data_IF_163326298896
#
_entry.id   IF_163326298896
#
_cell.length_a   1.000
_cell.length_b   1.000
_cell.length_c   1.000
_cell.angle_alpha   90.00
_cell.angle_beta   90.00
_cell.angle_gamma   90.00
#
_symmetry.space_group_name_H-M   'P 1'
#
loop_
_entity.id
_entity.type
_entity.pdbx_description
1 polymer ?
#
# COMPACT_ATOMS: atom_id res chain seq x y z
N UNK A 1 15.26 -13.25 -6.41
CA UNK A 1 14.89 -13.42 -4.87
C UNK A 1 14.87 -12.26 -4.32
N UNK A 2 13.52 -11.42 -4.68
CA UNK A 2 13.50 -9.67 -3.99
C UNK A 2 13.69 -9.58 -2.82
N UNK A 3 14.94 -8.72 -2.07
CA UNK A 3 15.07 -8.71 -1.05
C UNK A 3 13.90 -7.65 -0.07
N UNK A 4 13.68 -8.52 0.67
CA UNK A 4 11.90 -8.62 1.74
C UNK A 4 12.48 -7.48 3.09
N UNK A 5 13.64 -6.67 2.24
CA UNK A 5 14.21 -5.82 3.86
C UNK A 5 14.21 -4.42 4.07
N UNK A 6 12.95 -4.08 2.83
CA UNK A 6 13.41 -2.48 2.88
C UNK A 6 12.19 -1.86 3.52
N UNK A 7 10.99 -2.66 3.97
CA UNK A 7 9.80 -1.64 4.41
C UNK A 7 9.63 -1.67 5.75
N UNK A 8 9.67 -0.81 6.16
CA UNK A 8 8.70 -0.80 7.63
C UNK A 8 7.28 0.04 7.97
N UNK A 9 6.13 -0.47 8.66
CA UNK A 9 5.03 0.07 8.39
C UNK A 9 5.51 0.83 9.80
N UNK A 10 4.76 2.28 10.24
CA UNK A 10 4.75 3.32 11.20
C UNK A 10 3.70 2.71 12.08
N UNK A 11 3.61 3.43 13.19
CA UNK A 11 2.66 2.95 13.93
C UNK A 11 1.43 3.62 13.93
N UNK A 12 1.09 4.49 13.04
CA UNK A 12 -0.11 5.09 11.70
C UNK A 12 -0.95 3.99 10.93
N UNK A 13 0.24 3.47 10.29
CA UNK A 13 0.02 2.38 9.32
C UNK A 13 -0.99 1.48 10.24
N UNK A 14 -0.43 0.77 11.33
CA UNK A 14 -0.57 -0.31 12.03
C UNK A 14 -2.22 0.00 12.42
N UNK A 15 -2.42 0.72 12.73
CA UNK A 15 -3.42 1.74 13.36
C UNK A 15 -4.66 1.27 12.24
N UNK A 16 -4.25 2.14 11.49
CA UNK A 16 -5.60 2.59 10.21
C UNK A 16 -5.51 0.92 9.50
N UNK A 17 -4.39 0.12 9.40
CA UNK A 17 -4.67 -1.35 9.02
C UNK A 17 -5.43 -2.33 9.51
N UNK A 18 -5.72 -2.20 10.63
CA UNK A 18 -5.95 -2.59 11.65
C UNK A 18 -7.76 -2.62 11.54
N UNK A 19 -7.91 -0.81 11.78
CA UNK A 19 -9.59 -0.89 11.41
C UNK A 19 -10.52 -0.89 10.53
N UNK A 20 -9.17 -1.18 8.93
CA UNK A 20 -9.79 -1.31 8.03
C UNK A 20 -9.91 -2.87 7.73
N UNK A 21 -9.45 -4.12 8.41
CA UNK A 21 -9.44 -5.21 8.29
C UNK A 21 -7.96 -5.11 7.17
N UNK A 22 -6.77 -4.69 6.80
CA UNK A 22 -6.21 -4.92 5.73
C UNK A 22 -5.16 -5.50 6.31
N UNK A 23 -4.64 -6.72 5.79
CA UNK A 23 -3.73 -7.48 6.25
C UNK A 23 -2.04 -6.75 6.26
N UNK A 24 -0.93 -7.29 6.70
CA UNK A 24 0.09 -6.88 6.09
C UNK A 24 0.50 -8.01 4.64
N UNK A 25 -0.08 -8.96 4.74
CA UNK A 25 0.43 -9.60 3.25
C UNK A 25 -0.26 -9.40 2.11
N UNK A 26 -1.63 -8.46 2.26
CA UNK A 26 -2.34 -7.48 1.77
C UNK A 26 -1.60 -6.55 0.91
N UNK A 27 -0.73 -5.63 2.28
CA UNK A 27 -0.16 -4.40 1.47
C UNK A 27 1.39 -5.21 1.49
N UNK A 28 2.03 -6.05 1.32
CA UNK A 28 3.02 -6.33 0.94
C UNK A 28 2.97 -6.90 -0.47
N UNK A 29 2.04 -7.81 -1.03
CA UNK A 29 1.80 -7.86 -2.13
C UNK A 29 1.60 -6.48 -3.18
N UNK A 30 1.35 -5.79 -2.31
CA UNK A 30 0.73 -4.74 -3.12
C UNK A 30 2.42 -3.70 -3.70
N UNK A 31 3.21 -3.70 -2.44
CA UNK A 31 4.32 -3.42 -2.46
C UNK A 31 5.76 -4.12 -3.44
N UNK A 32 5.57 -5.15 -3.50
CA UNK A 32 6.35 -6.33 -3.98
C UNK A 32 5.60 -6.27 -5.48
N UNK A 33 4.67 -6.36 -6.33
CA UNK A 33 3.78 -6.38 -7.14
C UNK A 33 3.01 -5.47 -7.74
N UNK A 34 2.93 -3.91 -7.72
CA UNK A 34 2.05 -3.01 -7.56
C UNK A 34 1.78 -2.85 -9.40
N UNK A 35 0.49 -2.70 -9.72
CA UNK A 35 -0.11 -2.12 -11.07
C UNK A 35 -0.20 -1.12 -11.29
N UNK A 36 0.54 -0.23 -10.42
CA UNK A 36 1.39 1.13 -10.84
C UNK A 36 1.82 1.92 -9.40
N UNK A 37 2.94 2.70 -9.42
CA UNK A 37 3.45 3.50 -9.04
C UNK A 37 3.65 5.03 -9.34
N UNK A 38 2.78 5.13 -8.55
CA UNK A 38 2.79 7.26 -8.35
C UNK A 38 4.00 7.67 -7.46
N UNK A 39 4.44 8.77 -8.14
CA UNK A 39 5.14 10.14 -7.00
C UNK A 39 4.25 10.96 -6.65
N UNK A 40 3.50 11.22 -5.62
CA UNK A 40 3.12 12.62 -5.15
C UNK A 40 4.41 14.13 -5.10
N UNK A 41 4.03 15.05 -5.44
CA UNK A 41 4.84 16.13 -4.74
C UNK A 41 5.35 16.05 -3.67
N UNK A 42 4.69 15.71 -2.46
CA UNK A 42 5.29 15.78 -1.23
C UNK A 42 6.16 14.44 -1.07
N UNK A 43 7.20 14.09 -2.24
CA UNK A 43 7.94 13.13 -1.78
C UNK A 43 7.57 11.74 -1.78
N UNK A 44 5.88 11.66 -1.51
CA UNK A 44 5.60 10.49 -1.34
C UNK A 44 5.71 9.04 -2.57
N UNK A 45 5.45 7.94 -2.17
CA UNK A 45 5.41 7.06 -3.30
C UNK A 45 4.40 6.06 -2.75
N UNK A 46 3.13 6.60 -4.14
CA UNK A 46 1.90 5.85 -3.95
C UNK A 46 1.83 4.20 -4.85
N UNK A 47 2.14 3.06 -4.25
CA UNK A 47 2.02 1.63 -4.57
C UNK A 47 0.84 1.55 -4.63
N UNK A 48 -0.01 1.00 -5.85
CA UNK A 48 -1.28 0.50 -5.77
C UNK A 48 -1.58 -0.57 -6.40
N UNK A 49 -2.30 -1.46 -6.52
CA UNK A 49 -3.01 -2.74 -6.94
C UNK A 49 -4.29 -2.81 -6.43
N UNK A 50 -4.96 -3.49 -7.71
CA UNK A 50 -6.36 -4.32 -7.73
C UNK A 50 -5.97 -5.67 -7.06
N UNK A 51 -6.66 -5.90 -5.89
CA UNK A 51 -6.95 -7.41 -5.27
C UNK A 51 -8.41 -7.48 -5.22
N UNK A 52 -8.85 -9.06 -5.79
CA UNK A 52 -9.99 -9.71 -5.60
C UNK A 52 -10.07 -10.06 -3.74
N UNK A 53 -11.25 -9.75 -3.27
CA UNK A 53 -11.43 -10.28 -1.71
C UNK A 53 -12.70 -10.45 -1.67
N UNK A 54 -13.18 -11.48 -1.58
CA UNK A 54 -14.53 -12.25 -1.21
C UNK A 54 -14.79 -12.53 -2.77
N UNK A 55 -14.61 -12.38 -3.87
CA UNK A 55 -15.12 -12.03 -4.87
C UNK A 55 -15.34 -10.92 -5.19
N UNK A 56 -15.40 -9.80 -5.08
CA UNK A 56 -15.05 -8.70 -5.34
C UNK A 56 -13.59 -7.62 -5.52
N UNK A 57 -13.61 -7.10 -6.54
CA UNK A 57 -12.58 -6.73 -6.68
C UNK A 57 -12.21 -5.08 -5.99
N UNK A 58 -10.84 -4.62 -5.26
CA UNK A 58 -10.57 -3.42 -4.88
C UNK A 58 -9.64 -2.84 -4.98
N UNK A 59 -9.33 -1.50 -5.04
CA UNK A 59 -8.04 -0.59 -5.14
C UNK A 59 -7.63 -0.43 -3.69
N UNK A 60 -6.56 -1.32 -3.61
CA UNK A 60 -5.55 -1.19 -2.41
C UNK A 60 -4.15 0.27 -3.30
N UNK A 61 -4.61 1.28 -2.26
CA UNK A 61 -3.40 2.02 -2.25
C UNK A 61 -2.40 1.93 -0.75
N UNK A 62 -1.26 2.41 -1.10
CA UNK A 62 -0.20 1.93 -0.02
C UNK A 62 0.53 3.40 0.00
N UNK A 63 1.07 4.34 0.84
CA UNK A 63 1.74 5.37 0.68
C UNK A 63 3.06 5.14 1.89
N UNK A 64 3.86 5.36 0.56
CA UNK A 64 5.46 5.04 1.11
C UNK A 64 6.21 6.32 1.13
N UNK A 65 7.08 6.52 2.53
CA UNK A 65 7.87 7.69 2.40
C UNK A 65 9.42 6.78 2.34
N UNK A 66 10.25 7.00 1.06
CA UNK A 66 11.34 6.78 0.46
C UNK A 66 12.65 7.52 1.15
N UNK A 67 12.22 8.63 1.69
CA UNK A 67 13.80 9.36 2.42
C UNK A 67 13.38 8.54 4.14
N UNK A 68 13.08 7.70 4.06
CA UNK A 68 13.53 6.70 5.47
C UNK A 68 13.89 5.60 5.19
N UNK A 69 14.85 4.93 6.16
CA UNK A 69 15.78 3.66 5.40
C UNK A 69 15.26 2.83 6.73
N UNK A 70 14.90 1.65 7.05
CA UNK A 70 13.89 1.77 5.58
C UNK A 70 12.93 1.95 5.04
N UNK A 71 12.40 2.06 4.02
CA UNK A 71 11.22 3.01 3.36
C UNK A 71 10.27 3.02 4.37
N UNK A 72 9.71 3.96 4.85
CA UNK A 72 8.38 3.80 5.89
C UNK A 72 7.37 3.79 5.32
N UNK A 73 6.19 2.77 5.67
CA UNK A 73 4.44 2.58 5.13
C UNK A 73 4.36 3.76 5.99
N UNK A 74 3.65 4.82 5.56
CA UNK A 74 2.81 5.80 6.66
C UNK A 74 1.63 5.20 6.43
N UNK A 75 0.77 4.61 5.51
CA UNK A 75 -0.96 4.52 5.11
C UNK A 75 -1.23 3.52 4.56
N UNK A 76 -2.09 2.87 4.30
CA UNK A 76 -2.75 2.01 3.66
C UNK A 76 -4.23 2.29 3.83
N UNK A 77 -4.96 2.35 2.17
CA UNK A 77 -6.30 2.20 2.53
C UNK A 77 -7.04 1.37 0.91
N UNK A 78 -8.40 0.60 1.11
CA UNK A 78 -8.77 0.07 0.10
C UNK A 78 -9.92 1.01 -0.28
N UNK A 79 -10.48 0.77 -1.28
CA UNK A 79 -11.65 1.26 -2.32
C UNK A 79 -11.88 0.68 -3.19
N UNK A 80 -13.74 0.29 -3.16
CA UNK A 80 -14.03 -0.07 -4.44
C UNK A 80 -14.10 0.44 -5.39
N UNK A 81 -14.08 2.47 -5.07
CA UNK A 81 -14.08 3.27 -6.35
C UNK A 81 -12.73 3.08 -7.34
N UNK A 82 -13.01 1.83 -8.06
CA UNK A 82 -11.65 1.53 -8.85
C UNK A 82 -11.87 2.63 -9.81
N UNK A 83 -13.09 3.05 -10.64
CA UNK A 83 -13.11 4.04 -11.94
C UNK A 83 -12.85 4.78 -11.49
N UNK A 84 -12.41 5.37 -10.06
CA UNK A 84 -12.16 6.87 -9.99
C UNK A 84 -10.47 7.32 -9.82
N UNK A 85 -9.75 6.29 -9.89
CA UNK A 85 -8.67 6.05 -9.72
C UNK A 85 -7.66 5.40 -11.00
N UNK A 86 -8.27 4.63 -11.55
CA UNK A 86 -8.07 3.58 -12.91
C UNK A 86 -8.69 4.64 -14.07
#
# INVERSE_FOLDING_TARGET
>A
MANRSHFKFSTHALEQMFIREISAEEIMEVIYDPDAIYKEENEHLIYQKVLTRNGADFLYRVFVNPDKIPNLIKTAYRTSKINKYL
#
